data_IF_830274578940
#
_entry.id   IF_830274578940
#
_cell.length_a   1.000
_cell.length_b   1.000
_cell.length_c   1.000
_cell.angle_alpha   90.00
_cell.angle_beta   90.00
_cell.angle_gamma   90.00
#
_symmetry.space_group_name_H-M   'P 1'
#
loop_
_entity.id
_entity.type
_entity.pdbx_description
1 polymer ?
#
# COMPACT_ATOMS: atom_id res chain seq x y z
N UNK A 1 -19.26 -0.22 -14.78
CA UNK A 1 -17.45 -0.64 -15.14
C UNK A 1 -16.75 -0.86 -13.90
N UNK A 2 -15.77 -1.59 -13.72
CA UNK A 2 -15.15 -2.06 -12.69
C UNK A 2 -14.20 -1.23 -12.60
N UNK A 3 -14.10 -0.98 -11.72
CA UNK A 3 -12.88 0.12 -10.70
C UNK A 3 -11.29 -0.55 -10.68
N UNK A 4 -10.62 -0.04 -10.87
CA UNK A 4 -9.26 0.15 -10.99
C UNK A 4 -8.41 -0.48 -8.98
N UNK A 5 -8.18 -1.48 -8.78
CA UNK A 5 -7.31 -1.94 -7.73
C UNK A 5 -5.59 -1.42 -7.90
N UNK A 6 -5.64 -0.56 -7.33
CA UNK A 6 -3.96 0.31 -7.20
C UNK A 6 -2.76 -0.46 -6.37
N UNK A 7 -2.03 -1.16 -5.91
CA UNK A 7 -0.86 -1.46 -5.36
C UNK A 7 0.17 -1.08 -5.11
N UNK A 8 0.35 -0.15 -4.36
CA UNK A 8 1.39 0.65 -3.47
C UNK A 8 2.30 -0.34 -3.05
N UNK A 9 3.97 -0.41 -3.33
CA UNK A 9 4.81 -1.30 -3.27
C UNK A 9 6.14 -0.33 -3.00
N UNK A 10 7.08 -0.99 -2.10
CA UNK A 10 8.49 -0.30 -1.90
C UNK A 10 8.82 -0.69 -0.97
N UNK A 11 10.39 0.04 0.14
CA UNK A 11 10.69 -0.33 1.06
C UNK A 11 9.80 0.06 2.17
N UNK A 12 10.48 -0.15 3.40
CA UNK A 12 10.12 0.43 4.66
C UNK A 12 10.73 1.72 4.05
N UNK A 13 10.28 3.14 5.18
CA UNK A 13 10.63 4.34 4.93
C UNK A 13 10.43 5.00 4.02
N UNK A 14 10.11 4.06 2.52
CA UNK A 14 10.02 5.14 1.45
C UNK A 14 8.81 6.20 1.59
N UNK A 15 8.42 6.11 2.98
CA UNK A 15 6.68 7.28 2.49
C UNK A 15 5.62 6.66 1.71
N UNK A 16 5.48 5.40 1.56
CA UNK A 16 4.10 4.75 1.18
C UNK A 16 2.85 5.55 2.13
N UNK A 17 3.12 5.02 3.09
CA UNK A 17 1.57 5.10 3.71
C UNK A 17 1.05 7.01 3.81
N UNK A 18 2.31 7.98 3.88
CA UNK A 18 2.49 8.90 3.90
C UNK A 18 1.82 9.72 2.32
N UNK A 19 2.08 8.95 1.31
CA UNK A 19 1.68 9.27 -0.24
C UNK A 19 0.33 9.06 -0.28
N UNK A 20 0.22 7.96 0.31
CA UNK A 20 -1.67 7.44 0.10
C UNK A 20 -2.42 8.05 1.09
N UNK A 21 -2.16 8.85 2.51
CA UNK A 21 -2.49 9.66 3.11
C UNK A 21 -2.66 10.59 2.63
N UNK A 22 -1.63 11.40 2.04
CA UNK A 22 -2.03 12.65 1.31
C UNK A 22 -2.75 12.99 -0.19
N UNK A 23 -2.94 11.20 -0.89
CA UNK A 23 -3.86 11.47 -2.07
C UNK A 23 -5.53 10.90 -0.98
N UNK A 24 -5.69 10.59 0.13
CA UNK A 24 -6.43 10.31 0.13
C UNK A 24 -7.23 11.53 0.95
N UNK A 25 -6.77 12.56 1.38
CA UNK A 25 -6.75 13.78 2.13
C UNK A 25 -7.56 14.69 1.40
N UNK A 26 -7.10 14.44 -0.20
CA UNK A 26 -7.47 15.55 -1.30
C UNK A 26 -8.64 14.52 -2.30
N UNK A 27 -8.67 13.22 -2.54
CA UNK A 27 -9.46 12.70 -3.44
C UNK A 27 -10.55 11.71 -2.48
N UNK A 28 -10.46 11.47 -1.45
CA UNK A 28 -11.51 10.31 -0.68
C UNK A 28 -12.70 11.54 -0.54
N UNK A 29 -13.10 12.96 -0.20
CA UNK A 29 -14.53 12.92 -0.05
C UNK A 29 -14.79 13.05 -1.56
N UNK A 30 -13.92 13.06 -2.36
CA UNK A 30 -15.25 13.46 -4.07
C UNK A 30 -15.56 11.63 -4.35
N UNK A 31 -14.87 10.57 -3.57
CA UNK A 31 -15.75 9.36 -3.87
C UNK A 31 -15.26 8.43 -5.02
N UNK A 32 -14.06 9.83 -5.43
CA UNK A 32 -13.41 9.05 -6.74
C UNK A 32 -12.11 7.66 -6.07
N UNK A 33 -11.58 7.54 -5.36
CA UNK A 33 -10.68 6.76 -4.55
C UNK A 33 -11.27 5.84 -3.31
N UNK A 34 -10.61 5.22 -3.24
CA UNK A 34 -11.06 4.50 -1.61
C UNK A 34 -9.34 3.94 -1.21
N UNK A 35 -8.97 4.19 0.10
CA UNK A 35 -7.83 3.89 0.81
C UNK A 35 -8.03 2.92 1.87
N UNK A 36 -7.47 1.92 1.46
CA UNK A 36 -7.89 0.20 1.85
C UNK A 36 -7.68 0.65 3.18
N UNK A 37 -7.69 0.14 4.12
CA UNK A 37 -7.60 0.01 5.72
C UNK A 37 -7.04 -1.59 5.78
N UNK A 38 -5.51 -2.05 6.43
CA UNK A 38 -5.43 -3.32 6.17
C UNK A 38 -5.81 -3.77 7.48
N UNK A 39 -6.17 -5.22 7.78
CA UNK A 39 -5.86 -5.85 9.10
C UNK A 39 -4.69 -6.31 9.41
N UNK A 40 -3.73 -6.17 10.39
CA UNK A 40 -2.51 -6.62 10.81
C UNK A 40 -2.89 -7.36 12.58
N UNK A 41 -2.00 -8.85 12.64
CA UNK A 41 -1.88 -8.87 13.73
C UNK A 41 -0.88 -8.91 14.86
N UNK A 42 -0.80 -7.61 14.55
CA UNK A 42 -0.29 -6.79 15.78
C UNK A 42 -1.49 -5.62 16.02
N UNK A 43 -1.38 -4.76 17.43
CA UNK A 43 -1.99 -4.02 17.52
C UNK A 43 -1.52 -2.78 17.21
N UNK A 44 -2.83 -1.46 16.90
CA UNK A 44 -2.29 -0.67 16.16
C UNK A 44 -2.13 0.25 17.64
N UNK A 45 -0.49 0.46 17.38
CA UNK A 45 0.12 1.97 18.32
C UNK A 45 -0.28 3.13 17.42
N UNK A 46 -0.72 3.56 17.52
CA UNK A 46 -1.62 4.83 17.28
C UNK A 46 -0.35 5.86 16.45
N UNK A 47 1.23 5.55 16.32
CA UNK A 47 1.95 6.21 15.76
C UNK A 47 2.30 5.29 14.26
N UNK A 48 1.95 4.08 14.61
CA UNK A 48 2.29 3.00 13.12
C UNK A 48 1.11 3.00 12.09
N UNK A 49 1.37 2.71 10.91
CA UNK A 49 0.45 2.94 10.02
C UNK A 49 -0.87 2.54 10.03
N UNK A 50 -1.89 3.22 9.80
CA UNK A 50 -3.15 3.33 9.89
C UNK A 50 -4.22 2.10 9.14
N UNK A 51 -4.23 1.14 10.63
CA UNK A 51 -4.62 -0.41 10.06
C UNK A 51 -5.38 -0.56 11.51
N UNK A 52 -6.66 -2.05 10.86
CA UNK A 52 -7.29 -2.55 12.02
C UNK A 52 -6.48 -3.42 12.71
N UNK A 53 -6.74 -4.25 13.53
CA UNK A 53 -5.80 -4.90 14.20
C UNK A 53 -6.80 -6.23 15.10
N UNK A 54 -6.11 -7.33 14.98
CA UNK A 54 -6.40 -8.66 15.24
C UNK A 54 -5.79 -8.97 15.82
N UNK A 55 -5.65 -10.42 16.78
CA UNK A 55 -4.78 -11.34 16.94
C UNK A 55 -4.86 -12.27 16.01
N UNK A 56 -3.94 -13.55 16.29
CA UNK A 56 -3.84 -14.30 15.05
C UNK A 56 -4.58 -15.27 15.37
N UNK A 57 -5.01 -15.76 16.05
CA UNK A 57 -6.85 -16.45 16.40
C UNK A 57 -7.84 -16.00 15.63
N UNK A 58 -7.60 -14.91 15.88
CA UNK A 58 -9.07 -13.57 15.20
C UNK A 58 -8.84 -13.44 13.58
N UNK A 59 -7.66 -13.40 13.37
CA UNK A 59 -7.32 -13.30 12.15
C UNK A 59 -6.96 -15.12 11.09
N UNK A 60 -6.93 -15.78 11.87
CA UNK A 60 -7.11 -17.20 11.23
C UNK A 60 -8.56 -17.63 11.11
N UNK A 61 -9.04 -17.16 11.87
CA UNK A 61 -10.76 -17.44 11.79
C UNK A 61 -11.25 -16.56 10.86
N UNK A 62 -11.18 -15.01 10.74
CA UNK A 62 -11.75 -14.53 9.41
C UNK A 62 -11.02 -14.66 8.08
N UNK A 63 -9.93 -15.42 8.18
CA UNK A 63 -8.87 -15.90 6.91
C UNK A 63 -9.84 -16.84 6.23
N UNK A 64 -10.56 -18.08 7.31
CA UNK A 64 -11.60 -19.05 6.98
C UNK A 64 -12.87 -18.82 6.76
N UNK A 65 -13.30 -17.77 7.09
CA UNK A 65 -14.29 -17.14 6.78
C UNK A 65 -14.87 -16.42 5.45
N UNK A 66 -13.79 -15.95 5.41
CA UNK A 66 -13.59 -15.56 3.74
C UNK A 66 -13.75 -13.84 3.67
N UNK A 67 -13.22 -13.45 5.34
CA UNK A 67 -13.09 -12.18 5.10
C UNK A 67 -11.98 -11.29 4.53
N UNK A 68 -10.97 -11.62 3.45
CA UNK A 68 -10.19 -10.99 3.01
C UNK A 68 -10.19 -11.37 1.76
N UNK A 69 -10.00 -10.09 0.85
CA UNK A 69 -9.77 -10.28 -0.67
C UNK A 69 -7.98 -10.95 -1.37
N UNK A 70 -7.44 -10.60 0.21
CA UNK A 70 -5.86 -10.88 -0.05
C UNK A 70 -5.29 -10.94 1.68
N UNK A 71 -4.25 -12.12 1.71
CA UNK A 71 -3.86 -12.17 3.06
C UNK A 71 -2.36 -12.70 2.44
N UNK A 72 -1.61 -12.25 3.22
CA UNK A 72 -0.07 -12.65 3.64
C UNK A 72 0.86 -12.37 4.86
N UNK A 73 1.87 -13.24 4.88
CA UNK A 73 3.00 -13.12 5.90
C UNK A 73 3.91 -12.33 5.63
N UNK A 74 4.42 -11.47 6.67
CA UNK A 74 5.56 -11.01 6.26
C UNK A 74 6.28 -10.28 7.84
N UNK A 75 7.36 -10.56 7.91
CA UNK A 75 7.92 -10.15 9.32
C UNK A 75 7.35 -10.21 11.00
N UNK A 76 6.90 -11.80 10.65
CA UNK A 76 6.20 -12.78 11.70
C UNK A 76 4.90 -12.05 11.92
N UNK A 77 4.36 -11.45 11.15
CA UNK A 77 2.91 -10.64 10.80
C UNK A 77 1.70 -11.41 9.94
N UNK A 78 0.81 -11.36 9.95
CA UNK A 78 -0.14 -11.50 9.25
C UNK A 78 -0.88 -10.54 8.36
N UNK A 79 -1.25 -9.77 7.48
CA UNK A 79 -2.23 -8.82 6.92
C UNK A 79 -2.58 -9.51 6.07
N UNK A 80 -3.87 -8.38 5.92
CA UNK A 80 -5.45 -8.59 5.29
C UNK A 80 -5.91 -7.66 4.67
N UNK A 81 -6.13 -7.47 3.40
CA UNK A 81 -7.08 -6.42 3.06
C UNK A 81 -8.40 -7.43 2.56
N UNK A 82 -9.63 -6.57 3.55
CA UNK A 82 -10.78 -6.73 3.77
C UNK A 82 -11.59 -7.22 2.45
N UNK A 83 -12.36 -8.07 2.20
CA UNK A 83 -12.78 -8.43 0.91
C UNK A 83 -14.06 -7.78 0.50
N UNK A 84 -14.10 -7.02 1.52
CA UNK A 84 -15.62 -4.93 1.55
C UNK A 84 -15.00 -4.33 0.62
N UNK A 85 -13.75 -4.05 0.12
CA UNK A 85 -12.88 -3.50 -0.61
C UNK A 85 -13.54 -4.05 -2.36
N UNK A 86 -14.22 -4.67 -2.38
CA UNK A 86 -14.76 -5.21 -3.95
C UNK A 86 -15.98 -4.72 -3.76
N UNK A 87 -16.79 -3.94 -2.96
CA UNK A 87 -17.69 -3.01 -3.46
C UNK A 87 -17.11 -1.88 -3.82
N UNK A 88 -15.95 -1.67 -3.56
CA UNK A 88 -15.36 -0.11 -4.34
C UNK A 88 -14.76 -0.24 -5.64
N UNK A 89 -14.66 -1.38 -5.43
CA UNK A 89 -14.22 -1.72 -7.47
C UNK A 89 -15.50 -2.12 -7.97
N UNK A 90 -16.43 -2.66 -7.55
CA UNK A 90 -17.84 -2.85 -8.25
C UNK A 90 -18.51 -1.71 -8.45
N UNK A 91 -18.72 -0.56 -7.54
CA UNK A 91 -18.99 0.84 -7.66
C UNK A 91 -17.98 1.51 -8.79
N UNK A 92 -17.01 0.85 -9.21
CA UNK A 92 -15.76 1.73 -10.38
C UNK A 92 -15.09 2.94 -9.50
N UNK A 93 -14.53 2.35 -8.23
CA UNK A 93 -13.88 3.57 -7.37
C UNK A 93 -12.30 2.57 -7.79
N UNK A 94 -11.52 3.41 -7.55
CA UNK A 94 -10.00 3.33 -7.31
C UNK A 94 -9.82 3.12 -6.27
N UNK A 95 -9.47 2.06 -6.01
CA UNK A 95 -9.06 1.40 -4.85
C UNK A 95 -7.67 1.12 -4.69
N UNK A 96 -7.16 1.67 -3.40
CA UNK A 96 -5.78 2.37 -3.47
C UNK A 96 -5.45 1.15 -1.83
N UNK A 97 -3.92 0.48 -2.25
CA UNK A 97 -3.89 -0.71 -0.81
C UNK A 97 -2.44 -0.58 -1.00
N UNK A 98 -1.26 -0.35 0.17
CA UNK A 98 -0.66 -0.92 0.72
C UNK A 98 0.38 -2.19 0.51
N UNK A 99 0.65 -2.60 -0.54
CA UNK A 99 0.87 -4.05 -0.12
C UNK A 99 2.61 -4.40 -0.23
N UNK A 100 2.92 -5.69 -0.07
CA UNK A 100 4.31 -6.62 -0.13
C UNK A 100 4.50 -7.04 -1.78
N UNK A 101 5.33 -6.55 -2.14
CA UNK A 101 6.12 -6.70 -3.44
C UNK A 101 6.02 -8.36 -4.16
N UNK A 102 5.48 -9.05 -3.03
CA UNK A 102 6.10 -10.83 -3.20
C UNK A 102 4.12 -10.67 -3.32
N UNK A 103 3.48 -10.27 -3.22
CA UNK A 103 1.83 -10.06 -3.35
C UNK A 103 1.42 -9.82 -5.00
N UNK A 104 2.15 -9.73 -5.61
CA UNK A 104 2.22 -8.44 -7.30
C UNK A 104 1.93 -9.97 -8.22
N UNK A 105 2.28 -11.28 -7.90
CA UNK A 105 1.82 -12.42 -8.60
C UNK A 105 0.51 -12.63 -8.27
N UNK A 106 -0.04 -12.77 -7.27
CA UNK A 106 -1.37 -13.05 -6.36
C UNK A 106 -2.27 -11.82 -6.78
N UNK A 107 -1.80 -10.98 -6.80
CA UNK A 107 -2.95 -9.63 -7.03
C UNK A 107 -3.30 -9.41 -8.48
N UNK A 108 -2.22 -10.25 -9.39
CA UNK A 108 -2.57 -9.69 -10.83
C UNK A 108 -3.74 -10.92 -11.18
N UNK A 109 -3.30 -11.94 -10.63
CA UNK A 109 -4.06 -13.08 -10.91
C UNK A 109 -5.49 -13.23 -10.56
N UNK A 110 -5.98 -12.21 -9.18
CA UNK A 110 -6.81 -12.05 -8.73
C UNK A 110 -7.69 -10.37 -9.57
N UNK A 111 -7.02 -9.73 -10.02
CA UNK A 111 -7.27 -8.15 -10.92
C UNK A 111 -6.19 -8.02 -11.69
N UNK A 112 -6.50 -8.60 -13.17
CA UNK A 112 -5.93 -8.56 -14.29
C UNK A 112 -5.36 -6.86 -14.59
N UNK A 113 -6.55 -6.13 -14.15
CA UNK A 113 -5.53 -4.57 -14.56
C UNK A 113 -5.23 -4.24 -13.27
N UNK A 114 -4.88 -4.51 -12.53
CA UNK A 114 -4.28 -4.06 -11.11
C UNK A 114 -3.15 -2.73 -11.67
N UNK A 115 -2.97 -1.88 -11.34
CA UNK A 115 -1.94 -0.64 -11.17
C UNK A 115 -0.84 -0.96 -10.20
N UNK A 116 0.44 -1.05 -10.72
CA UNK A 116 1.32 -1.09 -9.45
C UNK A 116 2.17 -0.16 -9.72
N UNK A 117 2.21 0.55 -8.39
CA UNK A 117 2.72 1.67 -7.85
C UNK A 117 4.03 1.79 -6.99
N UNK A 118 5.16 1.24 -7.71
CA UNK A 118 6.73 1.40 -6.94
C UNK A 118 6.79 2.62 -6.40
N UNK A 119 7.09 2.88 -4.72
CA UNK A 119 7.17 4.25 -4.13
C UNK A 119 8.95 3.97 -4.04
N UNK A 120 10.15 4.70 -4.48
CA UNK A 120 11.83 4.57 -3.71
C UNK A 120 11.56 5.94 -2.96
N UNK A 121 12.45 5.73 -1.87
CA UNK A 121 13.12 6.93 -1.65
C UNK A 121 14.78 6.60 -1.85
N UNK A 122 15.95 7.84 -1.86
CA UNK A 122 17.28 7.75 -1.50
C UNK A 122 17.65 6.66 -0.44
N UNK A 123 18.60 6.00 -0.40
CA UNK A 123 18.85 5.40 0.98
C UNK A 123 19.58 6.48 2.57
N UNK A 124 19.85 7.44 1.96
CA UNK A 124 20.07 8.14 2.98
C UNK A 124 18.83 8.81 3.82
N UNK A 125 17.84 9.07 2.70
CA UNK A 125 16.69 9.76 2.87
C UNK A 125 16.10 8.72 4.02
N UNK A 126 15.61 7.67 3.72
CA UNK A 126 15.30 6.61 3.83
C UNK A 126 15.63 6.03 5.68
N UNK A 127 17.09 6.21 5.40
CA UNK A 127 17.75 5.94 6.72
C UNK A 127 17.77 6.94 8.13
N UNK A 128 17.51 8.43 7.60
CA UNK A 128 17.24 9.35 7.94
C UNK A 128 15.36 9.69 8.84
N UNK A 129 14.95 9.06 7.69
CA UNK A 129 13.05 9.31 8.17
C UNK A 129 12.71 7.55 9.20
N UNK A 130 13.76 6.49 9.53
CA UNK A 130 13.48 5.49 10.01
C UNK A 130 14.41 5.83 11.60
N UNK A 131 15.28 6.69 11.62
CA UNK A 131 16.10 7.21 12.60
C UNK A 131 15.14 8.09 13.65
N UNK A 132 14.43 9.34 12.60
CA UNK A 132 13.74 10.16 13.11
C UNK A 132 12.42 9.54 13.96
N UNK A 133 11.74 8.48 13.11
CA UNK A 133 11.07 7.85 14.01
C UNK A 133 10.84 7.08 15.66
N UNK A 134 12.27 7.08 16.19
CA UNK A 134 12.75 6.37 17.25
C UNK A 134 12.55 5.00 17.67
N UNK A 135 11.82 4.50 16.56
CA UNK A 135 11.35 2.96 17.19
C UNK A 135 12.04 1.82 16.76
N UNK A 136 13.18 1.93 16.11
CA UNK A 136 14.37 1.17 15.45
C UNK A 136 15.72 1.37 16.37
N UNK A 137 16.82 -0.07 16.22
CA UNK A 137 18.19 0.28 16.56
C UNK A 137 18.99 0.63 15.44
N UNK A 138 19.79 1.47 15.41
CA UNK A 138 20.88 1.62 14.36
C UNK A 138 21.09 0.78 13.57
N UNK A 139 21.25 -0.59 13.80
CA UNK A 139 21.49 -2.00 13.88
C UNK A 139 19.94 -2.93 13.18
N UNK A 140 19.27 -2.45 13.74
CA UNK A 140 18.25 -2.64 12.76
C UNK A 140 17.63 -1.76 11.79
N UNK A 141 17.77 -0.84 10.91
CA UNK A 141 17.57 -0.14 10.27
C UNK A 141 18.93 -0.88 8.93
N UNK A 142 20.11 -0.53 9.42
CA UNK A 142 21.08 -1.68 8.85
C UNK A 142 20.38 -2.74 8.41
N UNK A 143 20.09 -3.55 8.89
CA UNK A 143 19.56 -4.81 8.37
C UNK A 143 18.72 -4.54 7.50
N UNK A 144 17.37 -4.09 7.83
CA UNK A 144 16.61 -3.28 6.78
C UNK A 144 17.02 -2.44 5.20
N UNK A 145 17.71 -1.54 5.65
CA UNK A 145 19.19 -1.56 4.34
C UNK A 145 19.18 -2.59 3.85
N UNK A 146 19.83 -3.66 4.20
CA UNK A 146 20.92 -4.39 3.32
C UNK A 146 19.79 -5.59 2.72
N UNK A 147 18.84 -5.89 3.18
CA UNK A 147 17.28 -6.58 2.90
C UNK A 147 17.53 -6.24 0.97
N UNK A 148 18.04 -7.00 0.35
CA UNK A 148 17.50 -6.82 -1.33
C UNK A 148 15.92 -7.82 -1.04
N UNK A 149 15.18 -6.69 -1.70
CA UNK A 149 13.74 -7.04 -1.92
C UNK A 149 14.00 -8.06 -3.27
N UNK A 150 13.28 -8.75 -3.92
CA UNK A 150 13.41 -9.61 -5.38
C UNK A 150 12.67 -7.95 -5.94
N UNK A 151 13.27 -7.63 -6.98
CA UNK A 151 13.05 -6.36 -7.89
C UNK A 151 12.30 -6.79 -9.22
N UNK A 152 11.27 -7.91 -9.34
CA UNK A 152 10.75 -8.47 -10.16
C UNK A 152 9.47 -8.01 -9.80
N UNK A 153 9.14 -6.69 -10.83
CA UNK A 153 7.96 -5.97 -10.92
C UNK A 153 7.81 -6.19 -12.09
N UNK A 154 6.48 -5.84 -12.20
CA UNK A 154 5.78 -6.03 -13.96
C UNK A 154 6.49 -4.43 -14.65
N UNK A 155 6.58 -5.14 -15.79
CA UNK A 155 7.01 -3.66 -16.86
C UNK A 155 6.43 -2.72 -17.14
N UNK A 156 4.86 -2.45 -16.51
CA UNK A 156 3.85 -1.43 -16.03
C UNK A 156 3.82 -0.48 -14.85
N UNK A 157 5.12 -0.99 -14.02
CA UNK A 157 5.04 -0.68 -13.09
C UNK A 157 5.40 1.08 -13.07
N UNK A 158 4.54 1.78 -12.43
CA UNK A 158 4.95 3.01 -12.46
C UNK A 158 5.85 3.27 -11.45
N UNK A 159 6.59 4.22 -10.84
CA UNK A 159 7.85 4.30 -10.07
C UNK A 159 7.71 6.05 -9.32
N UNK A 160 7.53 6.15 -8.57
CA UNK A 160 7.45 7.13 -7.81
C UNK A 160 8.73 7.63 -6.67
N UNK A 161 9.43 8.73 -7.15
CA UNK A 161 10.53 9.20 -6.36
C UNK A 161 10.20 9.79 -5.10
N UNK A 162 10.36 9.48 -3.71
CA UNK A 162 9.46 10.10 -2.32
C UNK A 162 11.56 10.54 -1.91
N UNK A 163 11.99 10.74 -2.32
CA UNK A 163 13.70 11.32 -1.86
C UNK A 163 13.21 12.95 -1.55
N UNK A 164 12.45 14.24 -2.29
CA UNK A 164 12.46 15.17 -2.12
C UNK A 164 11.22 15.58 -0.78
N UNK A 165 10.59 16.59 -1.30
CA UNK A 165 9.33 17.38 -0.57
C UNK A 165 7.89 15.91 -0.70
N UNK A 166 7.09 15.88 0.23
CA UNK A 166 6.15 14.96 -0.01
C UNK A 166 5.51 15.30 -0.80
N UNK A 167 5.04 16.84 -0.78
CA UNK A 167 4.17 17.18 -2.00
C UNK A 167 4.46 17.22 -3.35
N UNK A 168 5.82 16.63 -3.78
CA UNK A 168 5.64 17.03 -5.05
C UNK A 168 5.60 15.44 -5.31
N UNK A 169 6.35 14.18 -4.59
CA UNK A 169 5.34 12.84 -4.75
C UNK A 169 3.82 12.73 -4.79
N UNK A 170 3.26 13.32 -3.87
CA UNK A 170 2.15 13.17 -3.72
C UNK A 170 1.10 14.03 -4.47
N UNK A 171 1.29 14.77 -5.31
CA UNK A 171 1.13 15.32 -6.12
C UNK A 171 1.17 14.72 -7.48
N UNK A 172 2.22 13.70 -7.58
CA UNK A 172 2.62 13.06 -8.85
C UNK A 172 1.58 11.32 -8.76
N UNK A 173 1.20 11.13 -7.18
CA UNK A 173 0.41 10.04 -7.50
C UNK A 173 -1.06 10.39 -7.40
N UNK A 174 -1.19 11.82 -6.45
CA UNK A 174 -3.03 12.28 -7.24
C UNK A 174 -3.11 12.26 -8.52
N UNK A 175 -2.47 12.66 -9.36
CA UNK A 175 -2.17 12.67 -10.59
C UNK A 175 -2.78 11.80 -11.76
N UNK A 176 -1.83 10.44 -11.19
CA UNK A 176 -2.18 9.30 -11.33
C UNK A 176 -3.65 8.87 -11.34
N UNK A 177 -3.68 8.99 -10.21
CA UNK A 177 -4.95 8.56 -9.67
C UNK A 177 -6.63 8.94 -10.07
N UNK A 178 -5.99 10.46 -10.18
CA UNK A 178 -7.60 10.77 -11.04
C UNK A 178 -7.80 10.56 -12.73
N UNK A 179 -6.36 10.38 -12.77
CA UNK A 179 -6.21 10.36 -14.66
C UNK A 179 -6.89 8.36 -15.01
N UNK A 180 -6.73 7.49 -14.05
CA UNK A 180 -6.73 6.34 -13.94
C UNK A 180 -8.68 6.18 -13.95
N UNK A 181 -9.25 7.21 -13.21
CA UNK A 181 -10.42 7.52 -12.44
C UNK A 181 -11.59 7.93 -13.88
N UNK A 182 -10.47 9.03 -14.57
CA UNK A 182 -11.38 9.19 -15.62
C UNK A 182 -11.20 8.60 -17.10
N UNK A 183 -9.84 7.63 -17.15
CA UNK A 183 -10.18 6.50 -17.80
C UNK A 183 -10.86 5.51 -17.81
N UNK A 184 -11.59 5.11 -16.51
CA UNK A 184 -12.25 4.12 -16.24
C UNK A 184 -13.81 4.71 -16.77
N UNK A 185 -13.58 5.93 -16.34
CA UNK A 185 -15.07 6.64 -16.81
C UNK A 185 -15.42 6.18 -18.27
N UNK A 186 -14.32 6.50 -19.02
CA UNK A 186 -14.24 6.52 -20.78
C UNK A 186 -14.65 5.04 -21.23
N UNK A 187 -14.33 3.95 -20.41
CA UNK A 187 -13.80 3.09 -21.04
C UNK A 187 -14.80 2.31 -20.68
#
# INVERSE_FOLDING_TARGET
MSGTFVAVVGPSGAGKDSLMNFARERLEPSGLIHVVRRVVTRQADGDSEDHDSLDEAAFAQAERDGAFALTWGAHGLRYGLPIGLEDDLSAGRIVVANLSRAMIPQLIERYADAVVVAVSAKREVIEQRLADRGRETAQSIQNRMERRVSDRLPASTIRIDNSGALEVAGMQFVALLEDLARQARRA
#
